data_IF_764866759995
#
_entry.id   IF_764866759995
#
_cell.length_a   1.000
_cell.length_b   1.000
_cell.length_c   1.000
_cell.angle_alpha   90.00
_cell.angle_beta   90.00
_cell.angle_gamma   90.00
#
_symmetry.space_group_name_H-M   'P 1'
#
loop_
_entity.id
_entity.type
_entity.pdbx_description
1 polymer ?
#
# COMPACT_ATOMS: atom_id res chain seq x y z
N UNK A 1 32.49 -41.80 7.40
CA UNK A 1 32.56 -42.91 6.65
C UNK A 1 30.92 -43.26 5.90
N UNK A 2 31.47 -43.11 4.60
CA UNK A 2 31.35 -44.60 3.24
C UNK A 2 29.84 -44.56 3.66
N UNK A 3 29.31 -45.08 2.39
CA UNK A 3 29.26 -45.26 0.79
C UNK A 3 28.27 -46.25 0.91
N UNK A 4 26.65 -46.21 -0.30
CA UNK A 4 27.09 -46.93 -0.81
C UNK A 4 26.92 -48.34 -0.62
N UNK A 5 26.00 -48.98 -1.71
CA UNK A 5 25.10 -48.63 -3.16
C UNK A 5 24.58 -49.87 -3.24
N UNK A 6 23.39 -49.73 -4.27
CA UNK A 6 22.54 -50.92 -5.29
C UNK A 6 21.43 -51.61 -4.78
N UNK A 7 20.30 -50.88 -5.38
CA UNK A 7 19.98 -50.69 -7.47
C UNK A 7 20.24 -52.78 -7.72
N UNK A 8 18.87 -53.02 -7.98
CA UNK A 8 18.66 -53.94 -9.18
C UNK A 8 18.06 -53.03 -10.83
N UNK A 9 18.70 -53.54 -11.84
CA UNK A 9 18.31 -52.96 -12.66
C UNK A 9 17.38 -54.27 -13.55
N UNK A 10 16.70 -53.49 -15.10
CA UNK A 10 16.17 -54.52 -15.64
C UNK A 10 16.09 -53.52 -17.34
N UNK A 11 16.46 -54.10 -18.61
CA UNK A 11 15.98 -53.33 -19.34
C UNK A 11 15.74 -54.42 -19.98
N UNK A 12 15.03 -54.18 -21.73
CA UNK A 12 15.34 -53.09 -22.79
C UNK A 12 13.64 -52.76 -23.10
N UNK A 13 13.58 -51.86 -24.47
CA UNK A 13 14.49 -51.56 -25.27
C UNK A 13 13.90 -50.35 -26.44
N UNK A 14 14.79 -49.84 -27.24
CA UNK A 14 14.79 -48.43 -27.70
C UNK A 14 13.95 -48.66 -29.03
N UNK A 15 13.23 -47.09 -28.75
CA UNK A 15 12.41 -46.83 -30.40
C UNK A 15 13.16 -44.83 -30.22
N UNK A 16 14.38 -44.92 -31.41
CA UNK A 16 14.29 -43.73 -31.10
C UNK A 16 13.14 -42.58 -32.08
N UNK A 17 12.16 -41.49 -31.11
CA UNK A 17 11.38 -40.69 -31.71
C UNK A 17 11.94 -39.44 -31.58
N UNK A 18 12.79 -38.56 -32.98
CA UNK A 18 13.35 -37.27 -33.03
C UNK A 18 12.48 -36.09 -32.93
N UNK A 19 12.01 -36.25 -31.42
CA UNK A 19 11.13 -35.01 -30.85
C UNK A 19 11.83 -33.79 -30.71
N UNK A 20 11.73 -32.78 -30.91
CA UNK A 20 12.33 -31.29 -30.91
C UNK A 20 11.15 -30.55 -30.08
N UNK A 21 11.24 -30.85 -28.83
CA UNK A 21 10.14 -29.89 -28.31
C UNK A 21 11.06 -28.10 -27.47
N UNK A 22 10.41 -27.31 -27.35
CA UNK A 22 11.21 -26.20 -27.65
C UNK A 22 11.08 -26.19 -25.92
N UNK A 23 12.65 -25.37 -25.66
CA UNK A 23 13.18 -24.99 -24.42
C UNK A 23 11.91 -24.21 -23.49
N UNK A 24 11.49 -25.68 -22.47
CA UNK A 24 11.03 -24.92 -21.27
C UNK A 24 11.11 -24.07 -20.55
N UNK A 25 11.09 -23.00 -20.62
CA UNK A 25 11.72 -22.01 -19.52
C UNK A 25 10.58 -22.29 -18.58
N UNK A 26 10.57 -22.13 -17.45
CA UNK A 26 9.62 -22.70 -16.21
C UNK A 26 8.92 -21.24 -15.85
N UNK A 27 7.32 -21.43 -16.50
CA UNK A 27 6.35 -20.62 -15.96
C UNK A 27 5.85 -20.87 -15.39
N UNK A 28 5.40 -18.92 -14.34
CA UNK A 28 5.05 -18.58 -13.28
C UNK A 28 3.66 -19.22 -12.93
N UNK A 29 4.31 -20.52 -12.52
CA UNK A 29 2.99 -21.36 -11.51
C UNK A 29 1.90 -20.08 -11.32
N UNK A 30 0.31 -19.91 -11.76
CA UNK A 30 0.07 -19.04 -11.65
C UNK A 30 -0.82 -19.94 -10.22
N UNK A 31 -0.48 -18.87 -9.23
CA UNK A 31 -1.74 -18.80 -7.59
C UNK A 31 -2.65 -19.48 -7.64
N UNK A 32 -3.13 -20.56 -6.98
CA UNK A 32 -4.81 -20.82 -7.58
C UNK A 32 -5.37 -19.99 -6.15
N UNK A 33 -6.07 -19.05 -7.21
CA UNK A 33 -6.69 -18.12 -6.40
C UNK A 33 -6.21 -16.82 -6.81
N UNK A 34 -5.23 -16.70 -7.88
CA UNK A 34 -4.68 -15.47 -7.82
C UNK A 34 -5.64 -14.13 -8.09
N UNK A 35 -5.32 -13.22 -7.05
CA UNK A 35 -5.83 -11.86 -7.56
C UNK A 35 -4.35 -11.05 -8.04
N UNK A 36 -5.48 -10.18 -8.83
CA UNK A 36 -4.47 -8.87 -8.95
C UNK A 36 -4.69 -7.45 -8.78
N UNK A 37 -3.88 -6.40 -7.95
CA UNK A 37 -3.56 -5.34 -7.93
C UNK A 37 -2.83 -4.22 -8.67
N UNK A 38 -3.55 -3.74 -9.81
CA UNK A 38 -2.89 -2.62 -10.62
C UNK A 38 -2.63 -1.73 -9.83
N UNK A 39 -1.14 -1.27 -10.29
CA UNK A 39 -0.95 0.32 -10.05
C UNK A 39 -0.30 1.24 -10.87
N UNK A 40 -1.43 2.17 -11.30
CA UNK A 40 -1.26 3.35 -12.46
C UNK A 40 -0.58 4.37 -11.84
N UNK A 41 0.27 4.94 -12.38
CA UNK A 41 1.41 6.54 -12.35
C UNK A 41 0.51 7.85 -12.95
N UNK A 42 -1.01 8.38 -12.58
CA UNK A 42 -1.05 9.52 -13.43
C UNK A 42 -0.36 10.74 -13.24
N UNK A 43 0.59 10.71 -12.16
CA UNK A 43 1.49 12.16 -11.72
C UNK A 43 2.12 12.41 -12.44
N UNK A 44 2.47 13.46 -12.58
CA UNK A 44 3.37 14.20 -13.62
C UNK A 44 4.72 13.48 -12.96
N UNK A 45 4.98 13.11 -11.86
CA UNK A 45 6.47 12.64 -11.55
C UNK A 45 6.84 11.25 -11.35
N UNK A 46 7.82 10.66 -11.34
CA UNK A 46 8.06 9.26 -11.47
C UNK A 46 7.65 8.93 -9.73
N UNK A 47 7.23 7.84 -9.23
CA UNK A 47 6.63 7.22 -8.40
C UNK A 47 7.76 6.06 -7.95
N UNK A 48 7.92 5.89 -6.54
CA UNK A 48 8.71 4.08 -6.36
C UNK A 48 7.82 3.47 -5.61
N UNK A 49 7.44 2.38 -6.14
CA UNK A 49 5.91 1.97 -5.21
C UNK A 49 6.58 1.29 -4.02
N UNK A 50 5.80 0.97 -3.16
CA UNK A 50 6.25 -0.18 -1.84
C UNK A 50 4.90 -0.74 -1.58
N UNK A 51 5.44 -1.85 -1.15
CA UNK A 51 4.56 -2.95 -0.18
C UNK A 51 4.91 -3.68 0.96
N UNK A 52 3.89 -3.90 2.16
CA UNK A 52 4.36 -4.56 2.95
C UNK A 52 3.34 -5.58 2.88
N UNK A 53 3.39 -6.63 3.21
CA UNK A 53 2.25 -7.97 3.86
C UNK A 53 2.32 -8.11 4.88
N UNK A 54 0.92 -8.30 5.98
CA UNK A 54 0.94 -8.29 7.10
C UNK A 54 1.56 -9.84 7.71
N UNK A 55 2.14 -9.70 8.66
CA UNK A 55 2.62 -10.99 9.17
C UNK A 55 1.69 -12.30 9.11
N UNK A 56 2.22 -13.28 9.16
CA UNK A 56 1.20 -14.82 8.61
C UNK A 56 0.69 -14.76 7.36
N UNK A 57 0.89 -13.67 6.67
CA UNK A 57 -0.10 -13.75 5.42
C UNK A 57 1.25 -14.23 3.76
N UNK A 58 0.50 -14.75 2.84
CA UNK A 58 1.30 -14.72 1.73
C UNK A 58 1.72 -13.69 1.45
N UNK A 59 3.23 -13.34 0.78
CA UNK A 59 3.74 -12.51 0.47
C UNK A 59 3.20 -11.82 -0.89
N UNK A 60 3.04 -10.65 -1.10
CA UNK A 60 2.52 -10.06 -2.42
C UNK A 60 3.92 -10.57 -3.70
N UNK A 61 3.94 -11.20 -4.63
CA UNK A 61 4.66 -10.83 -6.14
C UNK A 61 4.70 -9.40 -6.26
N UNK A 62 6.66 -9.13 -5.94
CA UNK A 62 6.93 -8.00 -6.54
C UNK A 62 7.00 -8.01 -8.01
N UNK A 63 6.91 -6.31 -8.70
CA UNK A 63 6.71 -6.31 -9.78
C UNK A 63 8.10 -6.22 -10.36
N UNK A 64 8.38 -6.27 -11.84
CA UNK A 64 9.88 -6.23 -12.99
C UNK A 64 10.57 -4.77 -12.21
N UNK A 65 9.94 -3.69 -11.75
CA UNK A 65 10.18 -2.98 -11.56
C UNK A 65 9.65 -2.42 -10.35
N UNK A 66 10.02 -1.71 -9.33
CA UNK A 66 9.18 -0.78 -8.12
C UNK A 66 9.06 0.77 -9.19
N UNK A 67 9.84 0.95 -9.84
CA UNK A 67 9.74 2.48 -10.68
C UNK A 67 9.11 2.73 -11.46
N UNK A 68 7.94 3.43 -11.02
CA UNK A 68 6.40 3.96 -12.45
C UNK A 68 7.10 5.38 -12.77
N UNK A 69 7.12 5.39 -14.34
CA UNK A 69 7.43 6.85 -14.87
C UNK A 69 6.25 7.03 -14.95
N UNK A 70 6.01 8.62 -15.15
CA UNK A 70 4.32 9.27 -15.76
C UNK A 70 3.72 8.25 -17.03
N UNK A 71 2.48 8.05 -15.85
CA UNK A 71 1.73 6.94 -17.38
C UNK A 71 1.84 5.66 -17.45
N UNK A 72 3.07 4.53 -16.54
CA UNK A 72 3.30 3.94 -16.41
C UNK A 72 2.17 3.00 -15.24
N UNK A 73 2.63 1.82 -15.48
CA UNK A 73 1.59 0.74 -14.62
C UNK A 73 2.09 -0.24 -14.09
N UNK A 74 2.22 -1.01 -13.44
CA UNK A 74 2.52 -2.43 -12.37
C UNK A 74 1.66 -3.40 -12.22
N UNK A 75 1.65 -4.62 -11.65
CA UNK A 75 1.17 -5.81 -11.73
C UNK A 75 1.42 -6.29 -10.01
N UNK A 76 0.99 -5.86 -9.17
CA UNK A 76 0.98 -7.06 -7.61
C UNK A 76 0.01 -8.38 -8.14
N UNK A 77 0.57 -9.64 -7.88
CA UNK A 77 -0.15 -10.60 -7.65
C UNK A 77 -0.60 -11.36 -6.41
N UNK A 78 -0.87 -11.60 -5.80
CA UNK A 78 -1.39 -12.39 -4.84
C UNK A 78 -2.54 -13.38 -4.17
N UNK A 79 -2.74 -14.24 -3.39
CA UNK A 79 -3.91 -15.17 -3.22
C UNK A 79 -4.98 -14.64 -2.46
N UNK A 80 -6.10 -15.48 -1.76
CA UNK A 80 -7.21 -14.67 -1.78
C UNK A 80 -7.17 -14.17 -0.06
N UNK A 81 -5.87 -14.50 0.79
CA UNK A 81 -5.89 -14.25 2.20
C UNK A 81 -4.73 -13.12 2.18
N UNK A 82 -4.87 -12.46 1.30
CA UNK A 82 -3.33 -11.31 1.61
C UNK A 82 -4.29 -10.47 2.51
N UNK A 83 -3.58 -9.50 3.24
CA UNK A 83 -3.65 -8.45 4.34
C UNK A 83 -2.16 -7.58 4.43
N UNK A 84 -2.25 -6.36 4.37
CA UNK A 84 -1.25 -5.29 3.89
C UNK A 84 -2.04 -3.98 3.35
N UNK A 85 -0.66 -3.53 2.98
CA UNK A 85 -0.50 -2.15 2.47
C UNK A 85 0.03 -1.94 1.31
N UNK A 86 -0.27 -1.08 0.33
CA UNK A 86 0.58 -0.84 -0.96
C UNK A 86 0.92 1.12 -0.90
N UNK A 87 2.20 1.45 -1.58
CA UNK A 87 2.09 3.05 -1.24
C UNK A 87 2.79 3.63 -2.67
N UNK A 88 3.23 4.41 -2.58
CA UNK A 88 4.08 5.77 -3.21
C UNK A 88 4.78 6.23 -2.90
N UNK A 89 6.02 6.25 -3.08
CA UNK A 89 7.39 7.01 -2.70
C UNK A 89 7.94 7.94 -3.95
N UNK A 90 8.07 9.38 -3.37
CA UNK A 90 8.81 10.97 -4.63
C UNK A 90 9.58 10.43 -4.26
N UNK A 91 10.53 11.24 -5.16
CA UNK A 91 12.07 12.63 -5.05
C UNK A 91 13.21 11.05 -4.91
N UNK A 92 12.99 9.77 -5.03
CA UNK A 92 14.22 9.20 -5.02
C UNK A 92 15.07 9.21 -5.51
N UNK A 93 16.49 8.91 -5.00
CA UNK A 93 17.64 8.62 -5.25
C UNK A 93 18.41 8.89 -4.81
N UNK A 94 19.77 8.71 -5.17
CA UNK A 94 20.90 8.68 -4.35
C UNK A 94 21.90 7.08 -3.94
N UNK A 95 22.91 7.65 -3.50
CA UNK A 95 23.40 6.21 -3.00
C UNK A 95 24.25 6.77 -1.47
N UNK A 96 23.72 6.25 -0.49
CA UNK A 96 22.67 4.78 -0.47
C UNK A 96 21.53 5.90 -0.87
N UNK A 97 20.52 4.59 -1.58
CA UNK A 97 18.73 5.42 -1.99
C UNK A 97 18.08 5.63 -1.06
N UNK A 98 17.69 6.78 -1.13
CA UNK A 98 16.34 7.68 -0.13
C UNK A 98 15.42 8.19 -1.19
N UNK A 99 14.40 8.25 -0.60
CA UNK A 99 13.02 9.27 -0.89
C UNK A 99 13.16 10.14 -0.03
N UNK A 100 12.23 10.98 -0.71
CA UNK A 100 11.65 12.46 -0.18
C UNK A 100 10.69 12.01 0.91
N UNK A 101 9.61 11.21 0.40
CA UNK A 101 8.49 10.92 0.82
C UNK A 101 8.38 9.50 1.44
N UNK A 102 7.59 8.63 2.68
CA UNK A 102 7.43 7.21 2.34
C UNK A 102 8.37 6.08 1.95
N UNK A 103 9.90 6.67 2.60
CA UNK A 103 11.29 5.96 2.37
C UNK A 103 11.04 4.92 3.28
N UNK A 104 11.56 4.12 2.79
CA UNK A 104 11.57 2.33 3.16
C UNK A 104 13.31 1.40 3.12
N UNK A 105 14.09 2.47 3.85
CA UNK A 105 15.47 1.89 4.18
C UNK A 105 16.29 1.39 2.66
N UNK A 106 15.18 1.60 1.36
CA UNK A 106 16.33 0.74 -0.05
C UNK A 106 15.55 1.30 -0.93
N UNK A 107 15.58 0.39 -2.50
CA UNK A 107 15.17 0.61 -3.41
C UNK A 107 14.04 -0.25 -3.47
N UNK A 108 13.89 -1.69 -3.06
CA UNK A 108 13.02 -1.93 -2.36
C UNK A 108 12.65 -2.57 -1.00
N UNK A 109 11.57 -2.00 -0.50
CA UNK A 109 11.50 -1.71 0.96
C UNK A 109 11.72 -3.17 1.61
N UNK A 110 12.16 -3.66 2.96
CA UNK A 110 12.52 -4.97 3.12
C UNK A 110 11.49 -5.32 4.18
N UNK A 111 11.36 -6.61 3.88
CA UNK A 111 10.10 -7.07 4.90
C UNK A 111 9.92 -6.83 6.00
N UNK A 112 8.79 -6.37 6.87
CA UNK A 112 8.51 -6.16 7.64
C UNK A 112 8.61 -4.77 8.36
N UNK A 113 9.13 -3.45 6.77
CA UNK A 113 9.65 -2.17 7.13
C UNK A 113 7.84 -1.50 6.48
N UNK A 114 7.86 -0.60 7.49
CA UNK A 114 5.94 0.06 6.96
C UNK A 114 5.78 1.29 6.19
N UNK A 115 7.40 1.79 5.77
CA UNK A 115 7.21 3.42 5.27
C UNK A 115 7.28 4.01 6.37
N UNK A 116 8.36 5.22 6.32
CA UNK A 116 8.50 6.42 6.98
C UNK A 116 7.22 8.10 6.44
N UNK A 117 6.22 7.60 7.54
CA UNK A 117 5.50 9.06 7.09
C UNK A 117 6.16 10.25 6.60
N UNK A 118 5.57 11.08 5.97
CA UNK A 118 4.18 10.95 5.74
C UNK A 118 4.14 9.82 4.31
N UNK A 119 3.06 9.46 4.12
CA UNK A 119 2.50 8.41 2.95
C UNK A 119 1.23 7.96 3.06
N UNK A 120 0.48 8.31 2.14
CA UNK A 120 -0.47 7.90 1.66
C UNK A 120 -0.77 6.73 1.21
N UNK A 121 -1.56 5.63 1.96
CA UNK A 121 -1.83 3.95 2.01
C UNK A 121 -3.01 3.53 1.09
N UNK A 122 -2.69 2.47 0.69
CA UNK A 122 -3.58 1.96 0.04
C UNK A 122 -3.84 0.46 0.47
N UNK A 123 -4.65 -0.09 1.43
CA UNK A 123 -5.04 -0.53 2.94
C UNK A 123 -5.57 -1.97 2.35
N UNK A 124 -5.57 -3.05 2.55
CA UNK A 124 -6.39 -4.35 2.11
C UNK A 124 -6.04 -5.45 3.19
N UNK A 125 -7.72 -6.06 3.45
CA UNK A 125 -7.84 -7.59 4.05
C UNK A 125 -8.40 -8.63 3.17
N UNK A 126 -8.30 -9.33 2.23
CA UNK A 126 -8.78 -10.08 1.41
C UNK A 126 -10.04 -11.43 2.00
N UNK A 127 -10.41 -11.96 1.51
CA UNK A 127 -11.34 -13.24 2.21
C UNK A 127 -11.07 -12.97 3.29
N UNK A 128 -12.05 -11.66 4.53
CA UNK A 128 -12.25 -12.22 5.61
C UNK A 128 -13.62 -12.01 5.94
N UNK A 129 -14.38 -11.15 7.01
CA UNK A 129 -15.98 -11.71 7.55
C UNK A 129 -16.78 -11.67 6.23
N UNK A 130 -17.92 -12.83 6.40
CA UNK A 130 -18.42 -13.02 4.91
C UNK A 130 -17.99 -13.36 3.84
N UNK A 131 -16.48 -13.52 3.96
CA UNK A 131 -15.74 -13.94 2.28
C UNK A 131 -15.49 -12.42 1.61
N UNK A 132 -15.92 -11.48 2.51
CA UNK A 132 -15.33 -10.06 1.77
C UNK A 132 -13.85 -9.46 1.93
N UNK A 133 -13.60 -9.18 1.02
CA UNK A 133 -12.93 -8.25 1.04
C UNK A 133 -12.44 -6.89 1.46
N UNK A 134 -12.34 -6.61 1.98
CA UNK A 134 -11.87 -5.01 2.77
C UNK A 134 -10.93 -4.36 2.42
N UNK A 135 -11.22 -3.17 2.14
CA UNK A 135 -10.14 -1.91 1.53
C UNK A 135 -10.73 -1.00 2.06
N UNK A 136 -9.29 0.22 2.13
CA UNK A 136 -9.88 1.71 1.91
C UNK A 136 -8.42 1.97 2.00
N UNK A 137 -8.33 3.79 1.31
CA UNK A 137 -7.40 4.56 1.35
C UNK A 137 -7.38 4.89 2.95
N UNK A 138 -6.10 5.36 3.59
CA UNK A 138 -5.64 6.09 4.56
C UNK A 138 -4.32 6.63 4.72
N UNK A 139 -4.82 7.96 5.46
CA UNK A 139 -4.16 8.62 5.73
C UNK A 139 -3.93 9.33 7.12
N UNK A 140 -4.13 8.18 7.92
CA UNK A 140 -3.49 7.94 9.25
C UNK A 140 -2.24 8.63 9.09
N UNK A 141 -0.96 7.32 8.67
CA UNK A 141 0.26 7.76 8.46
C UNK A 141 0.58 9.40 7.65
N UNK A 142 -0.39 10.14 7.43
CA UNK A 142 -0.58 11.41 6.79
C UNK A 142 -0.75 11.09 5.24
N UNK A 143 -0.08 12.19 4.34
CA UNK A 143 -0.33 12.18 3.03
C UNK A 143 0.80 12.80 2.11
N UNK A 144 1.10 11.71 0.90
CA UNK A 144 2.13 12.56 0.52
C UNK A 144 1.74 12.62 -1.29
N UNK A 145 1.22 11.62 -1.70
CA UNK A 145 -0.17 11.42 -3.15
C UNK A 145 -1.55 11.20 -3.08
N UNK A 146 -2.00 12.29 -3.96
CA UNK A 146 -3.72 11.71 -4.27
C UNK A 146 -3.78 10.30 -4.58
N UNK A 147 -4.77 9.80 -4.51
CA UNK A 147 -4.68 7.91 -4.45
C UNK A 147 -6.51 7.62 -4.45
N UNK A 148 -6.46 6.86 -5.25
CA UNK A 148 -8.08 5.99 -5.66
C UNK A 148 -7.63 4.69 -5.38
N UNK A 149 -8.78 3.83 -4.86
CA UNK A 149 -8.70 2.30 -5.20
C UNK A 149 -9.82 1.82 -5.67
N UNK A 150 -9.87 1.46 -6.88
CA UNK A 150 -11.19 0.94 -7.70
C UNK A 150 -11.25 -0.60 -8.21
N UNK A 151 -12.58 -1.12 -7.48
CA UNK A 151 -12.48 -2.55 -7.34
C UNK A 151 -12.79 -2.93 -8.81
N UNK A 152 -12.74 -3.85 -9.59
CA UNK A 152 -13.45 -4.23 -10.83
C UNK A 152 -14.62 -4.86 -10.71
N UNK A 153 -15.28 -4.31 -9.53
CA UNK A 153 -16.79 -4.79 -9.12
C UNK A 153 -17.65 -3.80 -9.66
N UNK A 154 -17.91 -3.67 -10.68
CA UNK A 154 -18.84 -2.20 -10.70
C UNK A 154 -19.75 -1.84 -9.84
N UNK A 155 -20.20 -2.77 -8.73
CA UNK A 155 -21.24 -2.47 -7.98
C UNK A 155 -20.69 -2.08 -6.27
N UNK A 156 -18.68 -2.09 -6.28
CA UNK A 156 -18.30 -1.94 -4.95
C UNK A 156 -17.75 -0.89 -4.98
N UNK A 157 -17.68 0.32 -3.98
CA UNK A 157 -17.35 1.30 -4.51
C UNK A 157 -15.55 2.15 -4.53
N UNK A 158 -15.75 2.56 -5.76
CA UNK A 158 -14.31 3.33 -5.75
C UNK A 158 -14.06 4.13 -4.69
N UNK A 159 -12.75 4.64 -4.38
CA UNK A 159 -13.06 4.82 -2.57
C UNK A 159 -11.42 5.78 -2.72
N UNK A 160 -10.76 6.75 -2.20
CA UNK A 160 -9.76 7.44 -2.07
C UNK A 160 -9.77 8.69 -1.27
N UNK A 161 -8.28 9.56 -1.76
CA UNK A 161 -8.39 10.88 -1.40
C UNK A 161 -7.92 11.23 -2.74
N UNK A 162 -8.74 12.43 -3.49
CA UNK A 162 -8.33 12.83 -4.82
C UNK A 162 -7.61 14.29 -4.31
N UNK A 163 -8.08 14.76 -3.25
CA UNK A 163 -7.25 16.28 -3.13
C UNK A 163 -6.22 16.40 -2.80
N UNK A 164 -4.90 16.87 -3.16
CA UNK A 164 -4.05 17.08 -2.80
C UNK A 164 -3.65 18.25 -2.21
N UNK A 165 -3.61 17.94 -0.56
CA UNK A 165 -3.70 18.85 0.28
C UNK A 165 -1.59 19.46 0.32
N UNK A 166 -0.98 19.17 -0.13
CA UNK A 166 0.11 19.44 -0.15
C UNK A 166 0.22 20.36 -1.56
N UNK A 167 -0.15 20.33 -2.48
CA UNK A 167 -0.15 20.99 -3.59
C UNK A 167 -1.45 22.58 -3.33
N UNK A 168 -2.23 22.28 -2.96
CA UNK A 168 -3.21 23.65 -2.76
C UNK A 168 -2.80 24.02 -1.43
N UNK A 169 -1.65 23.76 -0.88
CA UNK A 169 -0.85 24.70 0.14
C UNK A 169 -2.15 24.55 1.46
N UNK A 170 -2.68 23.72 1.90
CA UNK A 170 -3.76 23.47 2.75
C UNK A 170 -3.11 22.73 3.88
N UNK A 171 -2.38 21.72 4.06
CA UNK A 171 -1.35 21.28 5.46
C UNK A 171 -0.87 22.22 6.31
N UNK A 172 -1.86 21.68 7.37
CA UNK A 172 -1.60 22.78 8.27
C UNK A 172 -0.10 22.79 8.62
N UNK A 173 0.58 24.06 8.74
CA UNK A 173 1.45 24.12 9.42
C UNK A 173 2.47 23.84 10.07
N UNK A 174 1.94 22.84 11.71
CA UNK A 174 3.05 22.03 12.19
C UNK A 174 2.69 20.69 11.54
N UNK A 175 2.29 20.28 10.34
CA UNK A 175 2.26 19.12 10.04
C UNK A 175 2.85 18.89 8.73
N UNK A 176 3.53 20.22 8.05
CA UNK A 176 4.38 20.21 6.77
C UNK A 176 5.74 19.91 6.73
N UNK A 177 5.91 18.56 6.09
CA UNK A 177 6.98 17.88 5.68
C UNK A 177 7.51 19.08 4.49
N UNK A 178 8.74 19.62 4.59
CA UNK A 178 9.49 20.33 3.58
C UNK A 178 11.00 19.36 3.43
N UNK A 179 11.10 19.66 1.95
CA UNK A 179 12.47 19.61 1.23
C UNK A 179 13.31 20.65 1.73
N UNK A 180 14.94 19.95 1.23
CA UNK A 180 15.77 21.27 1.60
C UNK A 180 15.75 22.44 1.04
N UNK A 181 14.82 22.58 0.04
CA UNK A 181 14.16 24.09 -0.34
C UNK A 181 13.57 25.08 0.18
N UNK A 182 12.66 24.46 1.39
CA UNK A 182 11.57 24.63 1.96
C UNK A 182 10.40 24.35 1.15
N UNK A 183 10.09 23.79 -0.10
CA UNK A 183 8.70 23.23 -0.77
C UNK A 183 8.28 22.37 0.27
N UNK A 184 6.97 22.52 0.55
CA UNK A 184 6.03 21.09 1.42
C UNK A 184 6.33 20.08 0.34
N UNK A 185 6.38 18.86 0.64
CA UNK A 185 6.69 17.91 -0.23
C UNK A 185 5.75 16.26 0.21
N UNK A 186 4.76 16.74 1.48
CA UNK A 186 4.35 15.67 2.50
C UNK A 186 3.38 16.67 3.53
N UNK A 187 2.27 16.20 3.83
CA UNK A 187 1.47 16.22 5.23
C UNK A 187 1.56 15.20 6.16
N UNK A 188 2.33 15.54 7.39
CA UNK A 188 1.95 14.48 8.37
C UNK A 188 0.72 14.78 9.16
N UNK A 189 0.07 13.22 9.49
CA UNK A 189 -0.52 13.13 10.66
C UNK A 189 -0.58 13.57 11.85
N UNK A 190 -1.33 14.12 13.08
CA UNK A 190 -0.07 14.73 14.06
C UNK A 190 0.86 13.69 15.11
N UNK A 191 0.45 12.38 14.75
CA UNK A 191 0.91 11.01 15.13
C UNK A 191 2.55 10.83 14.93
N UNK A 192 3.02 11.41 13.85
CA UNK A 192 3.98 11.48 12.76
C UNK A 192 4.74 12.29 12.91
N UNK A 193 4.13 13.65 13.01
CA UNK A 193 4.87 14.75 12.91
C UNK A 193 5.63 15.29 14.09
N UNK A 194 7.23 15.39 13.13
CA UNK A 194 8.10 15.74 14.23
C UNK A 194 7.94 16.80 15.64
N UNK A 195 7.07 17.66 15.18
CA UNK A 195 6.76 19.03 15.59
C UNK A 195 5.89 18.10 17.22
N UNK A 196 5.17 17.15 17.20
CA UNK A 196 4.94 16.39 18.35
C UNK A 196 5.20 15.69 18.77
N UNK A 197 6.41 14.62 18.86
CA UNK A 197 7.15 13.75 19.15
C UNK A 197 7.44 13.93 20.45
N UNK A 198 7.30 14.99 20.99
CA UNK A 198 7.86 15.59 22.40
C UNK A 198 6.85 16.09 23.15
N UNK A 199 5.16 15.75 22.23
CA UNK A 199 4.12 16.07 23.11
C UNK A 199 3.58 15.53 24.06
N UNK A 200 3.33 16.01 25.41
CA UNK A 200 2.15 15.42 26.09
C UNK A 200 0.87 14.57 25.70
N UNK A 201 0.43 14.82 25.02
CA UNK A 201 -0.55 14.37 24.07
C UNK A 201 -0.39 13.61 23.08
N UNK A 202 1.10 12.91 22.64
CA UNK A 202 1.08 12.54 21.62
C UNK A 202 0.57 10.67 21.93
N UNK A 203 0.20 10.45 22.83
CA UNK A 203 -0.26 9.59 23.33
C UNK A 203 -2.03 9.20 22.60
N UNK A 204 -2.64 10.53 22.65
CA UNK A 204 -3.57 11.02 21.59
C UNK A 204 -3.73 10.55 20.74
N UNK A 205 -2.42 11.53 19.60
CA UNK A 205 -2.64 11.60 18.68
C UNK A 205 -1.98 10.25 17.92
N UNK A 206 -1.68 9.34 18.51
CA UNK A 206 -1.62 7.89 18.34
C UNK A 206 -2.55 6.76 18.64
N UNK A 207 -3.58 7.49 19.43
CA UNK A 207 -4.28 6.42 19.99
C UNK A 207 -3.66 5.28 20.49
N UNK A 208 -2.77 5.31 21.58
CA UNK A 208 -1.78 4.51 22.30
C UNK A 208 -2.07 4.46 23.47
N UNK A 209 -1.56 3.85 24.76
CA UNK A 209 -1.01 3.96 25.89
C UNK A 209 -2.87 3.95 26.49
N UNK A 210 -3.26 4.93 27.23
CA UNK A 210 -4.39 4.45 27.70
C UNK A 210 -5.87 5.13 26.65
N UNK A 211 -5.18 5.48 25.30
CA UNK A 211 -6.32 5.67 24.20
C UNK A 211 -6.29 4.33 23.15
N UNK A 212 -5.62 3.42 23.27
CA UNK A 212 -5.41 2.05 22.57
C UNK A 212 -6.72 1.64 22.36
N UNK A 213 -7.76 1.85 23.26
CA UNK A 213 -8.95 1.47 22.85
C UNK A 213 -10.25 2.07 22.26
N UNK A 214 -10.99 1.89 21.43
CA UNK A 214 -11.82 2.44 20.41
C UNK A 214 -12.65 3.25 21.01
N UNK A 215 -13.28 3.16 21.93
CA UNK A 215 -14.03 4.29 22.69
C UNK A 215 -13.32 5.51 23.15
N UNK A 216 -12.23 5.53 23.79
CA UNK A 216 -11.52 5.55 24.38
C UNK A 216 -10.39 7.29 23.47
N UNK A 217 -9.85 6.51 22.00
CA UNK A 217 -9.03 7.20 20.75
C UNK A 217 -10.64 8.14 20.30
N UNK A 218 -12.23 7.46 19.75
CA UNK A 218 -13.06 7.96 19.50
C UNK A 218 -13.54 9.53 20.39
N UNK A 219 -13.81 9.20 21.46
CA UNK A 219 -13.57 10.35 22.52
C UNK A 219 -12.79 11.30 22.41
N UNK A 220 -11.81 11.36 21.55
CA UNK A 220 -11.23 12.46 21.65
C UNK A 220 -10.44 12.56 19.97
N UNK A 221 -11.05 12.20 19.16
CA UNK A 221 -11.27 12.30 18.00
C UNK A 221 -12.50 12.72 17.01
N UNK A 222 -12.59 13.46 15.50
CA UNK A 222 -11.44 14.29 15.32
C UNK A 222 -11.10 15.10 15.86
N UNK A 223 -9.58 15.61 15.81
CA UNK A 223 -9.32 16.96 16.14
C UNK A 223 -8.83 18.00 15.36
N UNK A 224 -8.18 19.33 15.54
CA UNK A 224 -8.12 20.11 14.57
C UNK A 224 -7.28 19.33 13.15
N UNK A 225 -6.10 18.19 13.63
CA UNK A 225 -5.19 17.84 12.27
C UNK A 225 -5.66 16.87 11.43
N UNK A 226 -6.32 15.65 12.71
CA UNK A 226 -7.48 14.85 11.72
C UNK A 226 -8.90 15.01 10.80
N UNK A 227 -8.99 16.09 11.33
CA UNK A 227 -10.12 17.32 10.74
C UNK A 227 -9.49 17.71 9.86
N UNK A 228 -8.60 18.28 9.61
CA UNK A 228 -7.72 18.24 8.30
C UNK A 228 -7.55 17.41 7.26
N UNK A 229 -6.91 16.48 8.02
CA UNK A 229 -6.60 15.44 6.48
C UNK A 229 -7.75 14.98 6.16
N UNK A 230 -9.65 14.97 7.18
CA UNK A 230 -10.64 14.70 6.87
C UNK A 230 -11.78 15.22 6.02
N UNK A 231 -11.30 16.72 5.97
CA UNK A 231 -12.27 17.69 4.80
C UNK A 231 -11.40 17.64 3.96
N UNK A 232 -9.75 17.22 3.65
CA UNK A 232 -9.25 16.95 1.88
C UNK A 232 -9.60 15.68 1.41
N UNK A 233 -9.56 14.75 2.33
CA UNK A 233 -10.25 12.98 2.04
C UNK A 233 -11.45 12.35 2.73
N UNK A 234 -12.56 12.66 2.51
CA UNK A 234 -13.85 12.43 3.32
C UNK A 234 -13.79 11.08 3.12
N UNK A 235 -13.25 10.24 2.15
CA UNK A 235 -13.76 8.44 1.96
C UNK A 235 -12.32 7.86 2.58
N UNK A 236 -10.92 8.72 3.17
CA UNK A 236 -9.93 7.91 3.63
C UNK A 236 -9.91 7.81 5.26
N UNK A 237 -9.49 6.91 5.48
CA UNK A 237 -8.91 7.21 7.05
C UNK A 237 -8.27 8.48 7.80
N UNK A 238 -8.89 9.37 8.64
CA UNK A 238 -7.89 10.12 9.45
C UNK A 238 -7.07 10.32 10.58
N UNK A 239 -7.83 8.97 11.03
CA UNK A 239 -7.10 8.24 12.16
C UNK A 239 -7.63 7.20 12.32
N UNK A 240 -6.81 6.33 13.51
CA UNK A 240 -7.16 4.82 13.93
C UNK A 240 -8.54 4.25 13.63
N UNK A 241 -9.27 4.83 14.08
CA UNK A 241 -10.63 4.18 14.80
C UNK A 241 -12.09 5.21 13.92
N UNK A 242 -11.53 6.11 12.74
CA UNK A 242 -12.65 6.60 11.80
C UNK A 242 -13.36 5.48 10.93
N UNK A 243 -14.30 4.57 11.43
CA UNK A 243 -14.94 3.93 10.99
C UNK A 243 -16.41 5.01 11.18
N UNK A 244 -16.83 5.39 11.84
CA UNK A 244 -17.85 5.77 11.90
C UNK A 244 -18.26 7.10 10.48
N UNK A 245 -16.89 7.87 10.13
CA UNK A 245 -17.35 8.27 8.41
C UNK A 245 -17.17 7.42 7.40
N UNK A 246 -17.43 6.21 7.62
CA UNK A 246 -17.57 4.79 6.56
C UNK A 246 -16.09 5.12 5.63
N UNK A 247 -14.90 5.43 6.34
CA UNK A 247 -13.48 5.07 5.52
C UNK A 247 -13.18 3.56 5.08
N UNK A 248 -13.60 2.45 5.37
CA UNK A 248 -13.77 1.22 5.25
C UNK A 248 -14.74 0.37 4.33
N UNK A 249 -13.91 -0.03 3.09
CA UNK A 249 -15.33 -0.37 2.02
C UNK A 249 -15.17 -2.10 2.37
N UNK A 250 -16.03 -3.13 1.49
CA UNK A 250 -16.07 -4.39 1.25
C UNK A 250 -16.13 -4.34 -0.27
N UNK A 251 -16.01 -5.61 -0.56
CA UNK A 251 -16.33 -5.88 -2.25
C UNK A 251 -16.29 -7.57 -2.18
N UNK A 252 -17.13 -8.15 -2.67
CA UNK A 252 -16.74 -9.90 -2.97
C UNK A 252 -15.99 -10.39 -4.45
N UNK A 253 -14.89 -10.83 -3.85
CA UNK A 253 -14.01 -11.51 -4.72
C UNK A 253 -13.65 -10.31 -6.07
N UNK A 254 -13.14 -9.08 -5.95
CA UNK A 254 -12.33 -8.39 -6.90
C UNK A 254 -11.23 -8.46 -7.39
N UNK A 255 -10.94 -8.16 -8.35
CA UNK A 255 -9.26 -7.58 -8.74
C UNK A 255 -9.27 -5.89 -8.22
N UNK A 256 -8.10 -5.17 -8.23
CA UNK A 256 -8.02 -3.82 -7.91
C UNK A 256 -6.88 -2.94 -8.46
N UNK A 257 -7.48 -1.99 -8.92
CA UNK A 257 -7.05 -0.98 -9.74
C UNK A 257 -6.17 0.68 -8.65
N UNK A 258 -5.10 0.54 -8.25
CA UNK A 258 -5.36 1.73 -7.61
C UNK A 258 -4.18 2.91 -8.47
N UNK A 259 -5.04 3.95 -8.33
CA UNK A 259 -4.56 5.11 -8.65
C UNK A 259 -3.77 6.38 -8.70
N UNK A 260 -2.63 6.61 -8.90
CA UNK A 260 -2.06 7.92 -8.04
C UNK A 260 -2.30 9.14 -8.85
N UNK A 261 -2.54 10.02 -8.03
CA UNK A 261 -2.94 11.51 -8.83
C UNK A 261 -4.21 11.08 -9.81
N UNK A 262 -5.06 10.86 -9.56
CA UNK A 262 -6.44 10.55 -10.30
C UNK A 262 -6.72 9.45 -11.21
N UNK A 263 -7.91 8.80 -11.22
CA UNK A 263 -8.44 7.24 -11.84
C UNK A 263 -9.90 7.64 -12.44
N UNK A 264 -10.58 6.83 -11.95
CA UNK A 264 -12.13 6.41 -12.75
C UNK A 264 -13.22 7.93 -11.97
N UNK A 265 -12.37 8.04 -10.88
CA UNK A 265 -13.12 8.99 -10.02
C UNK A 265 -14.03 8.03 -9.06
N UNK A 266 -14.35 9.13 -7.76
CA UNK A 266 -15.12 8.05 -6.52
C UNK A 266 -16.33 8.14 -6.95
N UNK A 267 -16.99 6.94 -6.29
CA UNK A 267 -18.47 6.52 -6.89
C UNK A 267 -19.34 7.01 -5.73
N UNK A 268 -18.68 7.76 -4.70
CA UNK A 268 -19.62 7.76 -3.10
C UNK A 268 -19.17 9.19 -2.99
N UNK A 269 -19.67 10.04 -2.75
CA UNK A 269 -19.63 11.74 -1.90
C UNK A 269 -20.80 11.63 -0.53
#
# INVERSE_FOLDING_TARGET
MAAQMKVLVAAALTVSALLSVADARPGRALLQGSRTITVHNNCSETIWLAAHTTPGHNLLTEPASPVLPPGGSAAYYTDNNWIGRIWGRTKCGGDPFRCGTADCDGVTCRFGVTGTPPATLAEFAMTQWGGLDFYDVSVVDGFNLPMQIAPSVSSCVTAGCEYDIVATNNCPAPLQQKDSNGAVIGCYNACAAPEFQSSPDLDKYCCIGKYIDADACIAVHPDAYTTAHKQACPLAYSYAYDDANKSLFACAQANYDIYFCGGPGLTKF
#
